data_IF_670577216301
#
_entry.id   IF_670577216301
#
_cell.length_a   1.000
_cell.length_b   1.000
_cell.length_c   1.000
_cell.angle_alpha   90.00
_cell.angle_beta   90.00
_cell.angle_gamma   90.00
#
_symmetry.space_group_name_H-M   'P 1'
#
loop_
_entity.id
_entity.type
_entity.pdbx_description
1 polymer ?
#
# COMPACT_ATOMS: atom_id res chain seq x y z
N UNK A 1 -29.40 -22.43 -37.75
CA UNK A 1 -29.22 -20.90 -36.93
C UNK A 1 -27.70 -20.62 -36.46
N UNK A 2 -27.81 -19.41 -36.76
CA UNK A 2 -25.84 -19.10 -36.97
C UNK A 2 -25.55 -18.23 -35.55
N UNK A 3 -24.48 -18.71 -35.20
CA UNK A 3 -23.82 -18.11 -33.92
C UNK A 3 -23.79 -16.15 -33.76
N UNK A 4 -24.15 -15.71 -35.24
CA UNK A 4 -24.13 -14.16 -35.26
C UNK A 4 -25.81 -14.00 -34.40
N UNK A 5 -26.84 -14.85 -35.11
CA UNK A 5 -28.29 -14.47 -35.08
C UNK A 5 -28.48 -14.17 -33.21
N UNK A 6 -27.90 -15.01 -32.28
CA UNK A 6 -27.54 -15.63 -30.66
C UNK A 6 -26.81 -14.20 -30.02
N UNK A 7 -25.77 -14.02 -30.57
CA UNK A 7 -24.68 -13.25 -29.88
C UNK A 7 -25.82 -11.46 -29.76
N UNK A 8 -26.61 -11.48 -31.51
CA UNK A 8 -27.46 -10.19 -31.06
C UNK A 8 -28.30 -10.20 -30.41
N UNK A 9 -29.24 -11.29 -30.22
CA UNK A 9 -29.88 -11.52 -28.94
C UNK A 9 -29.51 -11.27 -27.14
N UNK A 10 -27.97 -11.65 -27.48
CA UNK A 10 -27.51 -11.62 -25.78
C UNK A 10 -27.66 -9.92 -25.80
N UNK A 11 -27.00 -9.25 -26.70
CA UNK A 11 -26.66 -7.56 -27.06
C UNK A 11 -28.23 -6.91 -26.25
N UNK A 12 -29.52 -7.15 -26.59
CA UNK A 12 -30.15 -6.73 -26.36
C UNK A 12 -30.69 -7.02 -25.48
N UNK A 13 -30.69 -8.28 -25.06
CA UNK A 13 -31.20 -8.29 -23.89
C UNK A 13 -30.57 -8.25 -22.35
N UNK A 14 -29.01 -7.54 -22.74
CA UNK A 14 -28.46 -7.05 -22.11
C UNK A 14 -28.86 -5.26 -21.35
N UNK A 15 -28.77 -4.83 -22.97
CA UNK A 15 -29.30 -3.08 -22.83
C UNK A 15 -30.96 -3.46 -22.10
N UNK A 16 -31.88 -4.16 -22.65
CA UNK A 16 -33.16 -4.14 -21.76
C UNK A 16 -33.16 -4.48 -20.34
N UNK A 17 -32.11 -4.88 -19.77
CA UNK A 17 -31.40 -5.70 -18.30
C UNK A 17 -31.21 -3.87 -17.61
N UNK A 18 -30.06 -3.53 -18.23
CA UNK A 18 -29.45 -2.01 -17.32
C UNK A 18 -30.50 -1.26 -17.85
N UNK A 19 -31.74 -1.10 -18.59
CA UNK A 19 -32.59 0.32 -19.15
C UNK A 19 -33.67 -0.08 -17.81
N UNK A 20 -34.11 -1.11 -17.91
CA UNK A 20 -35.10 -1.58 -16.78
C UNK A 20 -34.61 -1.31 -15.41
N UNK A 21 -33.39 -1.89 -15.31
CA UNK A 21 -32.36 -1.22 -13.64
C UNK A 21 -32.44 0.50 -13.53
N UNK A 22 -32.30 0.89 -14.60
CA UNK A 22 -31.62 2.57 -14.46
C UNK A 22 -33.66 3.06 -14.54
N UNK A 23 -34.63 2.55 -14.46
CA UNK A 23 -35.65 3.32 -14.67
C UNK A 23 -36.28 3.00 -13.81
N UNK A 24 -35.72 1.68 -12.92
CA UNK A 24 -36.42 1.72 -11.48
C UNK A 24 -35.94 2.62 -10.64
N UNK A 25 -34.53 2.82 -10.90
CA UNK A 25 -33.71 3.75 -9.52
C UNK A 25 -34.15 4.52 -9.98
N UNK A 26 -34.60 5.77 -11.07
CA UNK A 26 -34.94 6.87 -11.36
C UNK A 26 -36.61 7.11 -10.67
N UNK A 27 -37.23 6.34 -10.81
CA UNK A 27 -39.09 6.21 -10.13
C UNK A 27 -38.91 5.98 -8.17
N UNK A 28 -38.07 5.51 -7.68
CA UNK A 28 -37.42 5.24 -6.84
C UNK A 28 -37.18 6.00 -5.29
N UNK A 29 -36.04 6.36 -6.55
CA UNK A 29 -35.04 7.69 -5.75
C UNK A 29 -35.66 8.92 -5.43
N UNK A 30 -36.02 9.71 -4.50
CA UNK A 30 -36.56 10.27 -4.62
C UNK A 30 -35.49 11.62 -4.80
N UNK A 31 -35.85 13.00 -5.89
CA UNK A 31 -34.93 13.80 -6.29
C UNK A 31 -34.02 14.46 -5.07
N UNK A 32 -34.59 15.04 -3.46
CA UNK A 32 -33.65 15.15 -2.35
C UNK A 32 -32.53 13.95 -2.07
N UNK A 33 -32.41 12.79 -2.49
CA UNK A 33 -31.79 11.66 -2.00
C UNK A 33 -30.36 12.20 -2.80
N UNK A 34 -30.71 12.65 -4.43
CA UNK A 34 -29.57 12.52 -5.42
C UNK A 34 -29.28 14.04 -5.01
N UNK A 35 -29.99 15.13 -4.67
CA UNK A 35 -29.43 16.51 -4.13
C UNK A 35 -28.68 16.57 -3.28
N UNK A 36 -28.79 15.81 -1.64
CA UNK A 36 -28.38 15.83 -0.73
C UNK A 36 -26.62 14.73 -1.43
N UNK A 37 -27.05 13.78 -2.22
CA UNK A 37 -25.43 12.92 -1.98
C UNK A 37 -24.93 14.13 -2.92
N UNK A 38 -25.17 14.58 -3.79
CA UNK A 38 -24.61 15.69 -4.81
C UNK A 38 -24.15 16.76 -4.02
N UNK A 39 -24.61 17.51 -2.85
CA UNK A 39 -24.10 17.98 -1.70
C UNK A 39 -23.09 17.94 -0.97
N UNK A 40 -23.83 16.29 -0.23
CA UNK A 40 -22.53 16.03 -0.08
C UNK A 40 -20.74 15.64 -0.45
N UNK A 41 -20.86 15.49 -1.92
CA UNK A 41 -19.77 15.11 -2.42
C UNK A 41 -19.19 15.94 -3.10
N UNK A 42 -19.65 17.20 -3.18
CA UNK A 42 -19.32 18.87 -3.00
C UNK A 42 -18.73 19.08 -2.00
N UNK A 43 -19.21 18.85 -1.01
CA UNK A 43 -18.76 19.28 0.73
C UNK A 43 -18.03 18.64 0.91
N UNK A 44 -16.69 17.82 0.11
CA UNK A 44 -16.34 16.42 0.29
C UNK A 44 -15.14 17.04 0.04
N UNK A 45 -14.84 18.08 0.16
CA UNK A 45 -13.24 18.88 -0.53
C UNK A 45 -13.36 20.27 0.36
N UNK A 46 -13.88 20.32 1.52
CA UNK A 46 -13.50 21.00 2.80
C UNK A 46 -12.64 20.84 3.47
N UNK A 47 -11.10 21.45 2.99
CA UNK A 47 -10.43 21.31 3.68
C UNK A 47 -9.62 20.54 4.65
N UNK A 48 -9.27 19.66 4.27
CA UNK A 48 -8.41 18.23 5.11
C UNK A 48 -7.04 19.58 5.04
N UNK A 49 -7.12 21.08 5.28
CA UNK A 49 -5.16 21.32 6.07
C UNK A 49 -4.94 21.08 6.66
N UNK A 50 -4.86 19.95 7.11
CA UNK A 50 -4.56 19.08 8.13
C UNK A 50 -3.98 17.29 8.24
N UNK A 51 -3.26 17.72 7.24
CA UNK A 51 -1.92 16.59 7.18
C UNK A 51 -1.45 17.34 8.04
N UNK A 52 -0.84 16.81 9.48
CA UNK A 52 -0.14 17.42 9.76
C UNK A 52 1.73 17.24 9.03
N UNK A 53 2.36 18.35 8.88
CA UNK A 53 3.81 18.03 8.45
C UNK A 53 4.24 17.30 9.55
N UNK A 54 4.38 15.76 9.00
CA UNK A 54 5.07 14.77 9.89
C UNK A 54 6.50 15.11 9.93
N UNK A 55 6.47 15.89 11.31
CA UNK A 55 7.71 16.10 12.10
C UNK A 55 8.27 14.81 12.93
N UNK A 56 8.14 13.58 12.19
CA UNK A 56 8.68 12.32 12.44
C UNK A 56 10.49 12.37 12.61
N UNK A 57 11.13 12.22 13.63
CA UNK A 57 12.32 12.72 13.52
C UNK A 57 12.88 10.84 12.51
N UNK A 58 13.99 10.73 12.30
CA UNK A 58 14.33 9.49 10.83
C UNK A 58 14.32 8.59 11.98
N UNK A 59 13.95 7.52 11.62
CA UNK A 59 14.55 6.40 12.72
C UNK A 59 14.26 5.00 12.00
N UNK A 60 15.31 4.30 12.17
CA UNK A 60 16.17 3.35 11.03
C UNK A 60 15.51 1.97 12.44
N UNK A 61 14.78 2.14 13.55
CA UNK A 61 14.87 1.01 13.94
C UNK A 61 12.94 1.09 14.57
N UNK A 62 12.50 -0.26 14.56
CA UNK A 62 11.05 -0.09 15.01
C UNK A 62 10.98 -1.57 16.07
N UNK A 63 10.03 -1.14 16.90
CA UNK A 63 9.62 -1.93 18.03
C UNK A 63 8.29 -2.29 17.91
N UNK A 64 7.96 -3.46 17.61
CA UNK A 64 6.56 -3.96 17.10
C UNK A 64 6.04 -5.49 17.71
N UNK A 65 4.88 -5.98 18.43
CA UNK A 65 4.35 -7.13 19.16
C UNK A 65 5.40 -7.81 19.58
N UNK A 66 6.31 -7.36 20.46
CA UNK A 66 8.05 -7.55 21.02
C UNK A 66 9.10 -8.13 20.23
N UNK A 67 9.15 -7.47 18.99
CA UNK A 67 10.01 -7.30 17.87
C UNK A 67 10.88 -6.40 17.79
N UNK A 68 12.32 -6.02 17.92
CA UNK A 68 13.29 -5.22 17.29
C UNK A 68 13.43 -5.21 15.73
N UNK A 69 12.74 -4.50 15.22
CA UNK A 69 13.68 -4.53 13.63
C UNK A 69 14.18 -2.75 12.89
N UNK A 70 15.42 -3.66 12.25
CA UNK A 70 16.33 -2.46 11.98
C UNK A 70 16.74 -2.76 11.08
N UNK A 71 16.60 -1.71 9.97
CA UNK A 71 16.30 -1.40 8.62
C UNK A 71 18.07 -0.47 8.23
N UNK A 72 18.77 -1.53 7.71
CA UNK A 72 20.41 -0.39 7.27
C UNK A 72 20.13 -0.43 5.93
N UNK A 73 20.58 1.08 5.15
CA UNK A 73 20.30 1.51 4.26
C UNK A 73 20.05 3.43 4.34
N UNK A 74 20.45 3.69 2.82
CA UNK A 74 20.23 4.57 2.62
C UNK A 74 19.44 4.98 1.05
N UNK A 75 18.40 5.83 1.29
CA UNK A 75 17.64 6.21 0.69
C UNK A 75 18.18 7.22 -0.76
N UNK A 76 18.31 7.57 -1.83
CA UNK A 76 19.02 7.96 -2.40
C UNK A 76 17.83 8.51 -3.84
N UNK A 77 17.49 9.84 -4.00
CA UNK A 77 16.61 10.36 -4.79
C UNK A 77 17.17 9.90 -6.27
N UNK A 78 16.00 9.06 -6.91
CA UNK A 78 16.51 8.91 -8.71
C UNK A 78 17.08 7.59 -9.20
N UNK A 79 17.79 6.64 -7.58
CA UNK A 79 18.62 5.98 -7.87
C UNK A 79 18.12 4.89 -7.25
N UNK A 80 18.42 3.22 -7.04
CA UNK A 80 18.23 2.09 -6.64
C UNK A 80 18.68 2.45 -5.36
N UNK A 81 18.34 1.80 -4.14
CA UNK A 81 18.22 2.07 -2.52
C UNK A 81 18.46 0.72 -2.47
N UNK A 82 19.70 -0.34 -1.54
CA UNK A 82 19.42 -2.04 -0.93
C UNK A 82 19.07 -1.49 0.13
N UNK A 83 18.43 -2.23 0.96
CA UNK A 83 18.08 -2.12 2.48
C UNK A 83 17.96 -3.38 3.18
N UNK A 84 18.92 -3.58 4.02
CA UNK A 84 19.07 -4.75 4.73
C UNK A 84 18.24 -4.51 5.86
N UNK A 85 16.89 -5.45 6.10
CA UNK A 85 15.97 -5.58 7.42
C UNK A 85 16.93 -6.66 8.50
N UNK A 86 16.74 -6.52 9.47
CA UNK A 86 17.33 -7.40 10.45
C UNK A 86 16.51 -7.47 12.06
N UNK A 87 15.99 -8.72 12.43
CA UNK A 87 14.94 -9.20 13.25
C UNK A 87 15.46 -9.64 14.28
N UNK A 88 14.79 -9.29 15.81
CA UNK A 88 15.41 -9.58 16.67
C UNK A 88 13.98 -9.92 17.83
N UNK A 89 14.01 -10.93 18.38
CA UNK A 89 13.03 -10.89 19.97
C UNK A 89 13.53 -11.74 20.96
N UNK A 90 13.07 -10.52 21.94
CA UNK A 90 14.05 -10.50 23.55
C UNK A 90 15.16 -10.64 23.71
N UNK A 91 15.85 -9.72 21.90
CA UNK A 91 17.30 -9.81 21.97
C UNK A 91 18.07 -10.52 21.12
N UNK A 92 17.53 -11.66 21.07
CA UNK A 92 17.83 -12.64 19.99
C UNK A 92 17.70 -12.43 18.88
N UNK A 93 17.91 -13.21 17.67
CA UNK A 93 18.23 -13.10 16.45
C UNK A 93 16.90 -14.19 16.02
N UNK A 94 15.81 -13.22 15.04
CA UNK A 94 15.20 -14.27 14.78
C UNK A 94 15.52 -14.51 13.14
N UNK A 95 15.10 -16.33 13.36
CA UNK A 95 15.58 -16.51 11.74
C UNK A 95 14.72 -17.80 10.84
N UNK A 96 13.57 -17.51 11.62
CA UNK A 96 12.27 -18.69 11.65
C UNK A 96 11.44 -17.81 10.94
N UNK A 97 11.89 -16.63 10.05
CA UNK A 97 10.53 -15.74 9.47
C UNK A 97 9.86 -16.78 8.14
N UNK A 98 8.46 -16.43 8.21
CA UNK A 98 7.46 -16.97 6.86
C UNK A 98 7.19 -16.16 6.24
N UNK A 99 7.53 -17.15 4.86
CA UNK A 99 7.34 -16.30 3.45
C UNK A 99 5.55 -15.83 3.49
N UNK A 100 5.52 -14.90 3.23
CA UNK A 100 4.16 -14.40 3.09
C UNK A 100 4.32 -14.13 1.59
N UNK A 101 2.87 -14.58 0.76
CA UNK A 101 3.25 -14.59 -0.24
C UNK A 101 3.94 -14.84 -1.54
N UNK A 102 4.86 -15.78 -1.10
CA UNK A 102 5.90 -16.02 -1.69
C UNK A 102 7.10 -15.12 -1.73
N UNK A 103 7.24 -14.14 -0.78
CA UNK A 103 8.14 -13.33 -0.26
C UNK A 103 8.97 -13.37 0.76
N UNK A 104 9.73 -13.42 1.63
CA UNK A 104 10.50 -12.75 2.94
C UNK A 104 9.62 -12.05 3.64
N UNK A 105 9.33 -10.97 3.09
CA UNK A 105 8.74 -9.67 3.53
C UNK A 105 8.47 -8.74 2.33
N UNK A 106 7.66 -7.91 2.68
CA UNK A 106 7.16 -6.88 1.46
C UNK A 106 7.32 -5.41 2.62
N UNK A 107 8.64 -4.47 1.77
CA UNK A 107 8.35 -3.28 2.11
C UNK A 107 7.81 -1.81 1.08
N UNK A 108 7.03 -1.05 1.73
CA UNK A 108 6.28 -0.59 0.98
C UNK A 108 6.58 1.51 1.54
N UNK A 109 7.15 2.16 0.95
CA UNK A 109 7.45 3.47 0.78
C UNK A 109 5.96 4.38 0.50
N UNK A 110 6.11 4.99 1.22
CA UNK A 110 4.59 6.48 1.44
C UNK A 110 5.40 7.46 1.54
N UNK A 111 4.74 8.62 0.49
CA UNK A 111 5.19 10.04 0.88
C UNK A 111 4.27 10.41 -0.15
N UNK A 112 3.58 11.48 0.81
CA UNK A 112 2.46 12.57 0.19
C UNK A 112 1.19 11.66 -0.45
N UNK A 113 1.47 10.65 0.30
CA UNK A 113 -0.02 9.69 -0.22
C UNK A 113 0.66 8.84 -1.78
N UNK A 114 1.39 8.90 -2.26
CA UNK A 114 2.25 7.82 -2.93
C UNK A 114 2.81 6.71 -2.74
N UNK A 115 2.59 5.73 -3.19
CA UNK A 115 3.23 4.46 -3.28
C UNK A 115 4.42 4.39 -4.04
N UNK A 116 5.62 3.91 -3.27
CA UNK A 116 6.89 3.03 -4.17
C UNK A 116 7.27 1.87 -3.35
N UNK A 117 7.15 0.83 -4.81
CA UNK A 117 6.90 -0.69 -4.37
C UNK A 117 8.43 -1.20 -4.18
N UNK A 118 8.85 -1.70 -3.46
CA UNK A 118 10.02 -2.41 -3.34
C UNK A 118 10.32 -3.77 -2.81
N UNK A 119 11.08 -4.34 -3.69
CA UNK A 119 11.23 -5.92 -4.31
C UNK A 119 12.34 -6.58 -3.12
N UNK A 120 11.74 -7.54 -2.46
CA UNK A 120 13.04 -8.01 -1.75
C UNK A 120 13.42 -9.63 -2.65
N UNK A 121 14.71 -9.65 -2.68
CA UNK A 121 15.04 -10.92 -3.26
C UNK A 121 16.32 -11.44 -2.21
N UNK A 122 15.80 -12.48 -1.52
CA UNK A 122 16.50 -13.50 -0.53
C UNK A 122 15.85 -15.15 -0.96
N UNK A 123 16.64 -16.01 -0.38
CA UNK A 123 16.18 -17.53 -1.30
C UNK A 123 16.03 -17.68 0.25
N UNK A 124 15.61 -17.35 1.13
CA UNK A 124 15.39 -17.91 2.69
C UNK A 124 15.12 -17.01 3.60
N UNK A 125 14.49 -17.44 4.65
CA UNK A 125 14.21 -16.86 5.88
C UNK A 125 15.42 -17.05 6.80
N UNK A 126 16.14 -15.91 6.57
CA UNK A 126 17.00 -15.49 7.57
C UNK A 126 17.33 -14.44 8.35
N UNK A 127 18.54 -14.42 9.30
CA UNK A 127 18.58 -12.96 10.13
C UNK A 127 17.99 -11.88 9.48
N UNK A 128 18.55 -11.44 7.82
CA UNK A 128 18.18 -10.33 7.18
C UNK A 128 17.54 -10.81 6.28
N UNK A 129 16.89 -9.32 5.98
CA UNK A 129 16.36 -9.86 4.81
C UNK A 129 16.84 -8.05 3.80
N UNK A 130 16.98 -8.03 2.42
CA UNK A 130 17.34 -7.66 1.88
C UNK A 130 16.48 -7.09 0.38
N UNK A 131 16.47 -5.40 0.55
CA UNK A 131 15.45 -4.73 -0.53
C UNK A 131 16.03 -4.07 -1.53
N UNK A 132 15.43 -3.85 -2.49
CA UNK A 132 15.59 -2.88 -3.55
C UNK A 132 14.59 -1.50 -3.47
N UNK A 133 14.42 -0.32 -3.26
CA UNK A 133 13.79 0.59 -3.48
C UNK A 133 14.35 1.87 -4.12
N UNK A 134 13.09 2.39 -4.98
CA UNK A 134 13.75 3.95 -5.64
C UNK A 134 13.05 5.22 -5.07
N UNK A 135 13.28 6.01 -4.47
CA UNK A 135 13.01 7.13 -4.62
C UNK A 135 12.95 8.28 -5.25
N UNK A 136 11.98 8.76 -6.02
CA UNK A 136 11.82 9.58 -7.20
C UNK A 136 12.66 10.83 -7.12
N UNK A 137 12.12 11.48 -5.69
CA UNK A 137 12.97 13.04 -5.45
C UNK A 137 12.93 12.95 -4.45
N UNK A 138 13.88 13.60 -3.36
CA UNK A 138 14.43 14.10 -2.19
C UNK A 138 13.73 14.63 -1.48
N UNK A 139 13.68 14.05 -0.20
CA UNK A 139 12.46 13.92 1.17
C UNK A 139 12.61 12.92 1.75
N UNK A 140 11.56 12.93 2.79
CA UNK A 140 10.78 12.17 3.68
C UNK A 140 10.17 11.31 3.19
N UNK A 141 10.36 9.95 3.66
CA UNK A 141 9.57 8.87 3.49
C UNK A 141 9.01 7.81 4.53
N UNK A 142 7.94 7.32 4.41
CA UNK A 142 7.54 6.50 5.92
C UNK A 142 7.39 5.05 5.04
N UNK A 143 8.30 4.40 5.59
CA UNK A 143 8.61 3.08 5.56
C UNK A 143 7.83 2.25 6.02
N UNK A 144 7.06 1.15 6.07
CA UNK A 144 6.13 0.04 6.31
C UNK A 144 6.60 -1.40 6.10
N UNK A 145 7.25 -1.81 6.79
CA UNK A 145 7.72 -3.78 6.35
C UNK A 145 6.71 -4.25 7.10
N UNK A 146 6.26 -5.17 5.77
CA UNK A 146 5.05 -6.45 6.46
C UNK A 146 6.20 -7.66 6.50
N UNK A 147 5.88 -8.39 7.30
CA UNK A 147 7.42 -9.53 7.94
C UNK A 147 6.00 -10.60 9.03
N UNK A 148 6.10 -12.14 8.49
CA UNK A 148 5.77 -13.03 9.50
C UNK A 148 5.69 -13.78 10.35
N UNK A 149 5.54 -14.16 11.47
CA UNK A 149 6.05 -14.96 11.89
C UNK A 149 4.87 -15.81 12.87
N UNK A 150 5.63 -17.04 13.26
CA UNK A 150 4.16 -17.90 13.70
C UNK A 150 2.92 -17.80 13.45
N UNK A 151 3.01 -17.78 11.96
CA UNK A 151 1.74 -17.26 11.32
C UNK A 151 1.53 -16.33 11.24
N UNK A 152 1.77 -15.10 11.97
CA UNK A 152 1.12 -13.89 11.91
C UNK A 152 1.76 -12.99 11.49
N UNK A 153 1.13 -12.18 10.75
CA UNK A 153 2.44 -10.88 10.00
C UNK A 153 1.82 -9.11 11.17
N UNK A 154 3.08 -9.07 11.02
CA UNK A 154 3.55 -7.55 11.86
C UNK A 154 3.86 -6.78 10.74
N UNK A 155 3.72 -5.51 11.19
CA UNK A 155 3.87 -4.29 10.43
C UNK A 155 5.00 -3.60 11.07
N UNK A 156 6.39 -3.28 10.95
CA UNK A 156 7.24 -2.35 11.03
C UNK A 156 6.99 -1.22 10.48
N UNK A 157 7.31 0.09 11.47
CA UNK A 157 7.45 1.65 10.23
C UNK A 157 8.70 1.98 10.84
N UNK A 158 9.26 3.04 9.62
CA UNK A 158 10.30 3.18 9.76
C UNK A 158 10.16 4.70 9.18
N UNK A 159 11.14 5.93 9.43
CA UNK A 159 11.47 7.40 8.77
C UNK A 159 12.86 7.54 8.60
N UNK A 160 12.46 7.68 6.95
CA UNK A 160 13.88 7.62 6.54
C UNK A 160 13.72 8.99 5.39
N UNK A 161 15.25 9.65 5.08
CA UNK A 161 15.03 10.80 4.58
C UNK A 161 16.12 10.31 3.62
N UNK A 162 15.37 10.78 2.26
CA UNK A 162 16.16 10.50 0.87
C UNK A 162 16.63 11.58 0.71
N UNK A 163 18.41 11.83 0.65
CA UNK A 163 19.16 12.48 -0.31
C UNK A 163 19.26 12.57 -1.51
N UNK A 164 19.78 13.56 -2.17
CA UNK A 164 20.19 13.80 -3.38
C UNK A 164 21.79 12.86 -3.24
N UNK A 165 22.36 12.05 -4.65
CA UNK A 165 23.28 11.43 -4.44
C UNK A 165 24.54 12.48 -4.49
N UNK A 166 25.54 12.10 -3.79
CA UNK A 166 26.41 13.69 -3.47
C UNK A 166 28.09 13.13 -4.90
#
# INVERSE_FOLDING_TARGET
MNAAGRLGLYGVGVVVAFGAAFGIGAAVVPESAVADWTEAAASGHEDMDMAPELELDPTSTSEVDGFTVALDGELIAGESSEFAASFARGGDPVTDLESNLGTAGRLVALRDGNVVDVRAEGDTAGPDITFAAEAPTAGRYLLYLDFQVDGQVHTASFVVDAGYGH
#
